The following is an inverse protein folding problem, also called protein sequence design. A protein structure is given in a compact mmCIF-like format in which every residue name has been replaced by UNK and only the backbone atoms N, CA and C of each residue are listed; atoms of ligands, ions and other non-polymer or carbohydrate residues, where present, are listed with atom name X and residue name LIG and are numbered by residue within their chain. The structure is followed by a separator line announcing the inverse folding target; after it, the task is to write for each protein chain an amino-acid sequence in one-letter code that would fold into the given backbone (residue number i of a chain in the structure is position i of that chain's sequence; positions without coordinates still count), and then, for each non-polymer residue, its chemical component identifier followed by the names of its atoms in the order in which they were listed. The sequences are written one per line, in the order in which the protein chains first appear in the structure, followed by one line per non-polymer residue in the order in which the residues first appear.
data_IF_726693930205
#
_entry.id   IF_726693930205
#
_cell.length_a   1.000
_cell.length_b   1.000
_cell.length_c   1.000
_cell.angle_alpha   90.00
_cell.angle_beta   90.00
_cell.angle_gamma   90.00
#
_symmetry.space_group_name_H-M   'P 1'
#
loop_
_entity.id
_entity.type
_entity.pdbx_description
1 polymer ?
#
# COMPACT_ATOMS: atom_id res chain seq x y z
N UNK A 1 -15.07 2.99 -42.46
CA UNK A 1 -15.73 4.14 -42.25
C UNK A 1 -14.58 4.55 -40.96
N UNK A 2 -14.15 6.10 -40.74
CA UNK A 2 -13.20 6.14 -39.38
C UNK A 2 -13.38 7.58 -39.47
N UNK A 3 -13.10 8.16 -38.29
CA UNK A 3 -13.07 9.60 -37.95
C UNK A 3 -11.93 10.12 -38.84
N UNK A 4 -12.04 11.34 -39.24
CA UNK A 4 -10.57 12.51 -39.72
C UNK A 4 -11.67 14.15 -39.04
N UNK A 5 -10.00 14.63 -38.82
CA UNK A 5 -10.36 15.79 -38.51
C UNK A 5 -9.84 16.72 -40.03
N UNK A 6 -10.99 17.63 -40.31
CA UNK A 6 -10.65 18.44 -41.46
C UNK A 6 -10.73 20.03 -40.88
N UNK A 7 -9.67 20.84 -41.86
CA UNK A 7 -10.01 22.38 -41.73
C UNK A 7 -9.90 23.13 -42.87
N UNK A 8 -10.96 24.07 -42.55
CA UNK A 8 -11.77 24.81 -43.55
C UNK A 8 -11.94 26.56 -43.16
N UNK A 9 -11.47 27.35 -43.14
CA UNK A 9 -11.48 29.01 -43.26
C UNK A 9 -11.28 28.84 -41.64
N UNK A 10 -10.17 28.31 -41.43
CA UNK A 10 -9.05 28.35 -40.40
C UNK A 10 -9.77 27.37 -38.97
N UNK A 11 -11.06 27.13 -39.59
CA UNK A 11 -11.37 26.10 -38.41
C UNK A 11 -11.17 24.70 -38.61
N UNK A 12 -11.21 24.02 -37.48
CA UNK A 12 -10.96 22.50 -37.64
C UNK A 12 -12.16 21.61 -36.92
N UNK A 13 -13.05 20.87 -38.16
CA UNK A 13 -13.93 19.89 -38.14
C UNK A 13 -13.82 18.44 -37.92
N UNK A 14 -14.69 17.83 -36.97
CA UNK A 14 -14.50 16.41 -36.75
C UNK A 14 -15.28 15.78 -37.65
N UNK A 15 -15.42 14.97 -38.62
CA UNK A 15 -16.05 14.16 -39.51
C UNK A 15 -15.78 13.20 -39.96
N UNK A 16 -17.46 12.10 -39.40
CA UNK A 16 -17.17 10.77 -39.72
C UNK A 16 -17.08 10.72 -41.92
N UNK A 17 -16.04 9.84 -41.87
CA UNK A 17 -15.79 9.69 -43.54
C UNK A 17 -15.29 8.07 -44.04
N UNK A 18 -15.93 8.01 -45.18
CA UNK A 18 -15.77 6.09 -46.00
C UNK A 18 -14.75 6.06 -46.77
N UNK A 19 -14.00 5.23 -46.79
CA UNK A 19 -13.18 5.28 -48.34
C UNK A 19 -13.92 4.18 -49.23
N UNK A 20 -14.31 4.44 -50.41
CA UNK A 20 -14.92 4.08 -51.38
C UNK A 20 -13.96 4.08 -52.95
N UNK A 21 -13.98 3.34 -53.29
CA UNK A 21 -13.43 3.04 -54.85
C UNK A 21 -14.36 3.53 -55.78
N UNK A 22 -13.65 4.58 -57.14
CA UNK A 22 -14.87 5.06 -57.78
C UNK A 22 -14.16 4.30 -59.19
N UNK A 23 -15.51 4.07 -60.23
CA UNK A 23 -15.36 2.82 -61.29
C UNK A 23 -14.21 3.08 -62.31
N UNK A 24 -12.75 3.65 -61.87
CA UNK A 24 -11.42 3.66 -61.82
C UNK A 24 -11.08 3.07 -61.08
N UNK A 25 -11.26 2.65 -59.81
CA UNK A 25 -10.61 1.98 -58.90
C UNK A 25 -10.11 2.73 -58.21
N UNK A 26 -10.01 3.92 -58.40
CA UNK A 26 -9.67 4.78 -57.40
C UNK A 26 -10.35 5.16 -55.98
N UNK A 27 -9.29 5.48 -54.94
CA UNK A 27 -9.48 5.31 -53.58
C UNK A 27 -10.12 7.22 -53.70
N UNK A 28 -11.48 7.14 -53.08
CA UNK A 28 -11.90 8.14 -53.21
C UNK A 28 -12.65 8.72 -51.39
N UNK A 29 -12.97 9.79 -51.13
CA UNK A 29 -13.60 9.67 -49.70
C UNK A 29 -14.84 10.68 -49.34
N UNK A 30 -15.52 10.07 -48.78
CA UNK A 30 -16.94 10.23 -48.98
C UNK A 30 -17.42 10.49 -47.22
N UNK A 31 -17.64 11.89 -47.00
CA UNK A 31 -18.33 12.54 -45.95
C UNK A 31 -19.72 11.85 -45.11
N UNK A 32 -19.48 11.38 -44.39
CA UNK A 32 -20.92 10.36 -44.05
C UNK A 32 -21.27 11.74 -43.07
N UNK A 33 -21.01 12.05 -42.01
CA UNK A 33 -21.65 13.30 -40.90
C UNK A 33 -20.62 14.06 -40.65
N UNK A 34 -21.02 15.07 -39.98
CA UNK A 34 -20.11 16.13 -39.85
C UNK A 34 -20.00 16.17 -38.41
N UNK A 35 -19.74 15.68 -37.32
CA UNK A 35 -19.86 15.49 -35.97
C UNK A 35 -19.46 17.07 -35.08
N UNK A 36 -18.83 18.04 -35.47
CA UNK A 36 -19.12 19.49 -35.37
C UNK A 36 -17.79 20.04 -35.41
N UNK A 37 -17.39 21.14 -35.07
CA UNK A 37 -16.70 21.99 -34.64
C UNK A 37 -15.31 21.74 -33.72
N UNK A 38 -14.51 21.62 -33.50
CA UNK A 38 -13.26 20.70 -32.76
C UNK A 38 -13.47 21.46 -31.45
N UNK A 39 -13.10 23.16 -31.88
CA UNK A 39 -13.02 23.90 -30.52
C UNK A 39 -14.84 23.97 -29.59
N UNK A 40 -15.44 23.59 -30.03
CA UNK A 40 -16.69 23.60 -29.57
C UNK A 40 -17.01 22.38 -28.88
N UNK A 41 -16.85 21.03 -29.45
CA UNK A 41 -16.80 19.86 -28.83
C UNK A 41 -16.10 20.06 -27.46
N UNK A 42 -17.09 19.64 -26.52
CA UNK A 42 -16.22 19.65 -25.00
C UNK A 42 -16.01 18.25 -24.84
N UNK A 43 -15.05 17.65 -23.76
CA UNK A 43 -15.00 16.43 -23.34
C UNK A 43 -16.49 15.75 -22.61
N UNK A 44 -16.74 14.51 -23.26
CA UNK A 44 -18.04 13.90 -23.04
C UNK A 44 -18.94 14.40 -24.08
N UNK A 45 -19.23 15.11 -24.74
CA UNK A 45 -19.99 15.91 -25.62
C UNK A 45 -20.27 14.48 -26.70
N UNK A 46 -19.62 13.19 -27.20
CA UNK A 46 -19.45 12.41 -28.02
C UNK A 46 -19.90 11.55 -27.28
N UNK A 47 -20.13 11.45 -25.71
CA UNK A 47 -20.07 9.44 -25.19
C UNK A 47 -21.63 9.68 -25.22
N UNK A 48 -22.46 10.10 -25.51
CA UNK A 48 -24.21 9.36 -26.01
C UNK A 48 -23.54 9.03 -27.67
N UNK A 49 -23.23 9.04 -28.95
CA UNK A 49 -22.67 8.69 -30.06
C UNK A 49 -22.01 7.25 -29.71
N UNK A 50 -20.59 7.38 -28.73
CA UNK A 50 -20.04 6.52 -28.95
C UNK A 50 -20.70 5.23 -27.87
N UNK A 51 -21.45 5.91 -26.99
CA UNK A 51 -22.40 4.74 -26.38
C UNK A 51 -23.47 3.72 -27.06
N UNK A 52 -23.94 4.95 -27.99
CA UNK A 52 -25.13 4.63 -28.83
C UNK A 52 -24.31 3.22 -30.04
N UNK A 53 -23.00 3.46 -30.28
CA UNK A 53 -22.63 2.47 -30.82
C UNK A 53 -21.85 1.29 -30.28
N UNK A 54 -21.42 1.27 -29.07
CA UNK A 54 -20.84 0.79 -28.14
C UNK A 54 -22.31 -0.71 -28.39
N UNK A 55 -23.30 0.25 -27.88
CA UNK A 55 -24.85 -0.79 -27.58
C UNK A 55 -25.29 -1.59 -28.44
N UNK A 56 -24.92 -0.94 -29.60
CA UNK A 56 -25.55 -1.53 -31.07
C UNK A 56 -24.63 -2.63 -32.01
N UNK A 57 -23.46 -2.60 -31.04
CA UNK A 57 -22.32 -3.54 -31.53
C UNK A 57 -22.50 -5.15 -30.12
N UNK A 58 -22.84 -4.64 -29.33
CA UNK A 58 -22.66 -5.74 -27.75
C UNK A 58 -21.58 -5.26 -27.14
N UNK A 59 -20.82 -3.90 -26.93
CA UNK A 59 -19.81 -3.75 -26.14
C UNK A 59 -20.25 -3.02 -24.78
N UNK A 60 -19.25 -2.99 -23.94
CA UNK A 60 -19.75 -2.14 -22.39
C UNK A 60 -19.85 -0.84 -22.91
N UNK A 61 -20.82 0.04 -22.60
CA UNK A 61 -21.09 1.47 -22.40
C UNK A 61 -19.61 2.05 -21.73
N UNK A 62 -18.89 2.81 -22.70
CA UNK A 62 -18.24 3.92 -21.78
C UNK A 62 -19.25 4.53 -20.66
N UNK A 63 -19.46 4.19 -19.78
CA UNK A 63 -19.64 5.61 -18.68
C UNK A 63 -18.48 6.16 -18.73
N UNK A 64 -18.96 7.76 -19.07
CA UNK A 64 -17.67 8.44 -18.15
C UNK A 64 -18.36 8.89 -17.10
N UNK A 65 -17.45 8.21 -16.12
CA UNK A 65 -17.75 8.38 -14.79
C UNK A 65 -16.96 9.42 -14.52
N UNK A 66 -17.75 10.66 -13.71
CA UNK A 66 -16.60 11.63 -13.47
C UNK A 66 -15.75 10.93 -12.13
N UNK A 67 -15.76 9.85 -11.74
CA UNK A 67 -14.67 9.19 -10.88
C UNK A 67 -13.19 8.92 -12.02
N UNK A 68 -12.46 9.77 -11.17
CA UNK A 68 -10.65 9.63 -11.41
C UNK A 68 -10.58 9.25 -10.21
N UNK A 69 -9.90 7.69 -10.76
CA UNK A 69 -8.89 7.08 -9.96
C UNK A 69 -7.47 7.51 -9.62
N UNK A 70 -7.21 8.38 -7.86
CA UNK A 70 -6.32 8.61 -7.91
C UNK A 70 -5.45 7.42 -7.45
N UNK A 71 -5.36 5.99 -6.78
CA UNK A 71 -4.66 5.09 -6.25
C UNK A 71 -5.86 4.01 -6.31
N UNK A 72 -4.83 3.37 -6.44
CA UNK A 72 -5.69 1.76 -5.47
C UNK A 72 -4.42 1.04 -4.65
N UNK A 73 -5.49 0.89 -3.53
CA UNK A 73 -4.42 0.35 -2.12
C UNK A 73 -4.54 -0.80 -1.85
N UNK A 74 -3.81 -1.99 -1.07
CA UNK A 74 -4.33 -3.37 -1.06
C UNK A 74 -4.94 -2.90 0.54
N UNK A 75 -5.91 -3.87 0.82
CA UNK A 75 -6.93 -3.43 2.32
C UNK A 75 -6.71 -5.02 3.10
N UNK A 76 -7.10 -6.25 2.11
CA UNK A 76 -7.54 -7.46 2.57
C UNK A 76 -6.91 -7.74 3.63
N UNK A 77 -5.30 -7.76 3.64
CA UNK A 77 -4.24 -8.49 4.54
C UNK A 77 -4.35 -7.48 5.87
N UNK A 78 -4.41 -5.68 5.45
CA UNK A 78 -4.12 -5.21 6.62
C UNK A 78 -5.67 -5.03 7.72
N UNK A 79 -6.85 -5.34 7.46
CA UNK A 79 -8.07 -4.80 7.35
C UNK A 79 -8.27 -6.58 8.31
N UNK A 80 -8.04 -7.59 7.62
CA UNK A 80 -7.92 -8.81 8.71
C UNK A 80 -6.85 -8.80 9.85
N UNK A 81 -5.50 -8.14 9.88
CA UNK A 81 -4.87 -7.90 11.03
C UNK A 81 -5.25 -7.07 11.87
N UNK A 82 -5.89 -6.00 11.56
CA UNK A 82 -6.47 -4.99 12.00
C UNK A 82 -7.79 -5.48 12.89
N UNK A 83 -8.53 -6.15 12.19
CA UNK A 83 -9.26 -6.78 13.25
C UNK A 83 -9.36 -7.74 14.58
N UNK A 84 -8.59 -8.80 14.18
CA UNK A 84 -7.71 -9.73 14.72
C UNK A 84 -7.04 -8.80 16.13
N UNK A 85 -6.12 -7.75 15.37
CA UNK A 85 -5.39 -6.50 16.85
C UNK A 85 -6.51 -6.31 17.81
N UNK A 86 -7.24 -6.02 17.08
CA UNK A 86 -8.73 -5.15 18.05
C UNK A 86 -9.48 -6.64 19.26
N UNK A 87 -9.99 -7.29 18.64
CA UNK A 87 -10.22 -8.65 19.01
C UNK A 87 -9.29 -9.27 19.98
N UNK A 88 -7.83 -9.34 20.08
CA UNK A 88 -6.43 -9.90 21.32
C UNK A 88 -6.83 -8.69 21.83
N UNK A 89 -7.39 -7.20 21.74
CA UNK A 89 -7.25 -5.79 22.81
C UNK A 89 -5.86 -5.84 22.98
N UNK A 90 -5.04 -5.62 21.86
CA UNK A 90 -3.76 -5.25 21.64
C UNK A 90 -3.86 -3.37 21.91
N UNK A 91 -4.62 -2.94 20.88
CA UNK A 91 -4.54 -1.96 20.75
C UNK A 91 -5.05 -1.17 21.99
N UNK A 92 -5.79 -1.65 22.92
CA UNK A 92 -6.38 -1.47 24.56
C UNK A 92 -4.94 -1.67 25.64
N UNK A 93 -4.14 -2.42 25.48
CA UNK A 93 -3.40 -2.88 26.01
C UNK A 93 -2.14 -2.11 25.97
N UNK A 94 -1.52 -1.69 24.52
CA UNK A 94 -0.18 -0.76 24.19
C UNK A 94 -0.90 0.29 24.03
N UNK A 95 -1.93 0.90 23.63
CA UNK A 95 -2.29 2.41 24.00
C UNK A 95 -2.35 2.69 25.77
N UNK A 96 -2.47 1.26 26.69
CA UNK A 96 -2.42 1.68 28.11
C UNK A 96 -0.95 1.94 28.96
N UNK A 97 -0.44 1.20 28.16
CA UNK A 97 0.97 0.79 28.40
C UNK A 97 1.89 1.79 28.14
N UNK A 98 1.44 2.30 26.87
CA UNK A 98 2.52 4.09 26.25
C UNK A 98 1.94 4.59 26.66
N UNK A 99 0.93 4.96 27.44
CA UNK A 99 0.04 6.50 27.97
C UNK A 99 1.09 7.40 28.47
N UNK A 100 2.22 6.98 28.91
CA UNK A 100 3.40 7.80 29.86
C UNK A 100 3.60 8.72 29.21
N UNK A 101 3.43 10.18 28.97
CA UNK A 101 4.21 11.57 28.63
C UNK A 101 3.45 12.13 27.30
N UNK A 102 3.61 13.76 27.13
CA UNK A 102 3.31 14.17 26.39
C UNK A 102 4.09 13.91 24.74
N UNK A 103 3.27 12.74 24.17
CA UNK A 103 3.59 12.42 22.83
C UNK A 103 2.92 13.19 21.70
N UNK A 104 3.18 13.47 21.00
CA UNK A 104 2.45 14.14 19.68
C UNK A 104 2.09 13.05 18.90
N UNK A 105 2.48 11.93 19.19
CA UNK A 105 2.23 10.85 18.21
C UNK A 105 2.01 9.79 18.56
N UNK A 106 1.15 8.75 18.40
CA UNK A 106 0.33 7.43 18.16
C UNK A 106 1.34 6.63 18.38
N UNK A 107 1.84 5.87 19.24
CA UNK A 107 3.16 5.01 18.90
C UNK A 107 1.86 3.32 19.22
N UNK A 108 0.89 3.36 19.73
CA UNK A 108 0.44 2.45 19.19
C UNK A 108 -0.26 1.91 17.54
N UNK A 109 -0.44 2.79 16.79
CA UNK A 109 -0.85 3.07 15.59
C UNK A 109 0.80 2.67 14.77
N UNK A 110 1.69 3.05 15.10
CA UNK A 110 2.87 3.28 14.32
C UNK A 110 3.72 1.42 14.58
N UNK A 111 3.32 0.84 15.90
CA UNK A 111 3.73 -0.35 16.36
C UNK A 111 2.99 -1.05 15.41
N UNK A 112 1.79 -1.36 15.98
CA UNK A 112 0.88 -1.67 14.77
C UNK A 112 1.36 -1.99 13.49
N UNK A 113 1.58 -0.81 12.93
CA UNK A 113 1.91 -0.68 11.32
C UNK A 113 3.63 -1.52 11.28
N UNK A 114 4.46 -1.29 11.70
CA UNK A 114 5.76 -2.06 11.59
C UNK A 114 5.31 -3.66 12.15
N UNK A 115 4.38 -3.98 12.98
CA UNK A 115 4.28 -5.23 13.05
C UNK A 115 3.06 -5.80 11.97
N UNK A 116 2.67 -5.16 11.46
CA UNK A 116 1.95 -5.95 10.08
C UNK A 116 2.87 -5.50 8.81
N UNK A 117 3.56 -4.44 8.80
CA UNK A 117 4.42 -4.82 7.77
C UNK A 117 5.44 -5.76 7.86
N UNK A 118 5.89 -6.32 8.93
CA UNK A 118 6.93 -7.62 9.61
C UNK A 118 5.95 -8.72 8.82
N UNK A 119 4.59 -8.78 9.27
CA UNK A 119 3.60 -9.87 8.67
C UNK A 119 3.64 -10.21 7.14
N UNK A 120 2.96 -8.83 6.76
CA UNK A 120 3.03 -9.00 5.02
C UNK A 120 3.68 -8.55 4.40
N UNK A 121 4.79 -7.71 4.28
CA UNK A 121 6.16 -7.64 3.66
C UNK A 121 7.28 -7.19 4.44
N UNK A 122 7.85 -8.38 5.13
CA UNK A 122 8.75 -7.76 6.03
C UNK A 122 10.38 -7.05 5.41
N UNK A 123 10.28 -5.83 5.96
CA UNK A 123 11.10 -5.06 5.38
C UNK A 123 11.54 -4.05 6.82
N UNK A 124 13.03 -2.97 6.90
CA UNK A 124 13.49 -2.19 7.48
C UNK A 124 12.01 -0.97 7.61
N UNK A 125 12.63 -0.42 8.82
CA UNK A 125 11.55 0.96 8.79
C UNK A 125 10.88 1.82 7.90
N UNK A 126 12.53 2.17 6.92
CA UNK A 126 12.41 2.81 5.54
C UNK A 126 11.48 1.79 4.52
N UNK A 127 11.28 0.50 4.63
CA UNK A 127 11.02 -0.14 3.29
C UNK A 127 9.13 -0.03 4.87
N UNK A 128 9.09 0.01 6.16
CA UNK A 128 7.73 0.37 6.35
C UNK A 128 7.02 1.40 5.81
N UNK A 129 7.72 2.27 5.57
CA UNK A 129 7.32 3.58 4.82
C UNK A 129 6.94 3.65 3.49
N UNK A 130 7.54 2.72 2.90
CA UNK A 130 7.03 2.90 1.28
C UNK A 130 5.82 1.35 1.38
N UNK A 131 6.01 0.44 1.93
CA UNK A 131 4.66 -0.17 1.72
C UNK A 131 3.40 0.52 2.58
N UNK A 132 3.54 1.62 3.58
CA UNK A 132 2.30 1.86 4.27
C UNK A 132 1.95 3.17 3.03
N UNK A 133 2.38 3.50 2.59
CA UNK A 133 2.30 4.14 0.37
C UNK A 133 1.02 3.24 -0.10
N UNK A 134 1.32 1.80 -0.31
CA UNK A 134 0.36 0.96 -0.99
C UNK A 134 -0.25 -0.01 -0.45
N UNK A 135 -0.67 0.44 1.00
CA UNK A 135 -1.49 -0.24 1.92
C UNK A 135 -3.07 0.82 2.12
N UNK A 136 -4.31 0.42 2.71
CA UNK A 136 -5.07 1.06 3.70
C UNK A 136 -5.52 1.18 4.58
N UNK A 137 -4.42 1.74 5.28
CA UNK A 137 -3.70 1.56 6.93
C UNK A 137 -5.13 1.79 7.76
N UNK A 138 -5.45 0.86 8.44
CA UNK A 138 -6.81 1.64 9.17
C UNK A 138 -5.68 2.49 10.23
N UNK A 139 -6.85 3.69 10.96
CA UNK A 139 -6.53 4.45 11.76
C UNK A 139 -4.89 4.92 11.72
N UNK A 140 -4.68 4.75 10.70
CA UNK A 140 -2.75 5.57 10.54
C UNK A 140 -2.65 7.24 10.73
N UNK A 141 -1.97 8.06 11.91
CA UNK A 141 -1.68 9.17 11.48
C UNK A 141 -1.09 9.55 9.83
N UNK A 142 -1.79 10.95 9.59
CA UNK A 142 -1.11 11.69 8.19
C UNK A 142 0.65 12.27 8.25
N UNK A 143 1.58 11.70 7.74
CA UNK A 143 2.52 12.61 7.78
C UNK A 143 3.76 11.56 8.27
N UNK A 144 3.33 10.26 8.81
CA UNK A 144 4.37 9.30 9.50
C UNK A 144 5.73 9.54 8.55
N UNK A 145 6.82 9.57 9.59
CA UNK A 145 8.45 9.63 9.28
C UNK A 145 9.09 8.38 9.47
N UNK A 146 10.09 8.90 9.33
CA UNK A 146 11.31 7.44 9.32
C UNK A 146 11.15 7.70 11.49
N UNK A 147 11.62 9.19 11.77
CA UNK A 147 12.15 9.19 12.99
C UNK A 147 10.54 8.90 13.90
N UNK A 148 9.29 9.33 13.65
CA UNK A 148 8.05 8.54 14.51
C UNK A 148 8.44 7.20 14.74
N UNK A 149 8.77 6.17 13.69
CA UNK A 149 8.76 4.84 13.65
C UNK A 149 10.10 4.44 14.70
N UNK A 150 10.73 5.65 14.90
CA UNK A 150 11.82 4.93 15.96
C UNK A 150 11.70 5.41 16.59
N UNK A 151 11.21 6.28 16.85
CA UNK A 151 10.81 6.87 18.19
C UNK A 151 9.48 6.28 19.00
N UNK A 152 8.75 5.27 18.55
CA UNK A 152 7.70 4.41 18.57
C UNK A 152 8.49 3.15 19.57
N UNK A 153 9.34 2.59 18.77
CA UNK A 153 10.33 1.88 19.01
C UNK A 153 11.39 2.33 20.83
N UNK A 154 11.27 3.26 20.97
CA UNK A 154 12.10 3.84 21.98
C UNK A 154 10.99 3.87 22.96
N UNK A 155 10.06 4.41 22.96
CA UNK A 155 8.69 4.21 23.70
C UNK A 155 8.13 2.54 23.52
N UNK A 156 8.56 1.85 23.31
CA UNK A 156 8.26 0.22 23.45
C UNK A 156 9.45 -0.39 24.40
N UNK A 157 10.69 -0.02 24.21
CA UNK A 157 12.02 -0.27 24.67
C UNK A 157 11.85 0.08 25.91
N UNK A 158 11.42 1.82 26.19
CA UNK A 158 11.22 2.39 27.72
C UNK A 158 10.11 1.57 28.73
N UNK A 159 9.41 0.86 27.69
CA UNK A 159 8.14 0.27 28.74
C UNK A 159 7.84 -0.99 28.40
N UNK A 160 8.90 -1.75 28.17
CA UNK A 160 9.01 -3.07 27.99
C UNK A 160 8.08 -4.18 28.86
N UNK A 161 8.60 -3.82 29.81
CA UNK A 161 7.83 -4.50 31.26
C UNK A 161 6.34 -4.39 31.74
N UNK A 162 6.28 -2.77 31.46
CA UNK A 162 4.78 -2.97 31.29
C UNK A 162 3.84 -3.57 30.47
N UNK A 163 4.65 -3.01 28.76
CA UNK A 163 3.85 -3.66 27.51
C UNK A 163 3.55 -5.37 28.03
N UNK A 164 4.65 -6.06 28.19
CA UNK A 164 5.17 -7.43 28.53
C UNK A 164 3.68 -8.08 29.42
N UNK A 165 3.58 -7.41 30.36
CA UNK A 165 2.85 -8.09 31.09
C UNK A 165 1.54 -7.37 30.95
N UNK A 166 1.06 -6.36 30.56
CA UNK A 166 -0.41 -6.12 29.69
C UNK A 166 -0.61 -6.83 28.77
N UNK A 167 0.27 -7.33 27.15
CA UNK A 167 -0.09 -8.32 26.16
C UNK A 167 -0.13 -9.65 26.66
N UNK A 168 0.71 -10.02 28.03
CA UNK A 168 0.29 -11.33 28.60
C UNK A 168 -1.40 -11.69 29.40
N UNK A 169 -1.44 -10.31 29.97
CA UNK A 169 -3.00 -10.65 30.58
C UNK A 169 -4.05 -11.10 28.99
N UNK A 170 -3.46 -10.19 27.99
CA UNK A 170 -4.65 -10.40 27.09
C UNK A 170 -4.61 -11.96 26.40
N UNK A 171 -3.37 -12.28 26.39
CA UNK A 171 -3.14 -13.56 25.83
C UNK A 171 -3.57 -14.54 26.57
N UNK A 172 -3.84 -14.41 28.02
CA UNK A 172 -4.17 -15.74 29.08
C UNK A 172 -4.80 -16.21 28.98
N UNK A 173 -6.46 -15.68 28.49
CA UNK A 173 -7.44 -16.50 28.53
C UNK A 173 -7.62 -17.19 27.10
N UNK A 174 -6.63 -16.78 25.83
CA UNK A 174 -6.02 -18.03 24.66
C UNK A 174 -5.34 -18.69 24.92
N UNK A 175 -4.62 -19.00 26.39
CA UNK A 175 -3.79 -19.81 26.69
C UNK A 175 -4.27 -20.41 28.09
N UNK A 176 -5.20 -21.14 28.35
CA UNK A 176 -5.76 -21.24 29.56
C UNK A 176 -5.54 -22.77 30.09
N UNK A 177 -4.24 -23.21 29.55
CA UNK A 177 -4.09 -24.39 29.97
C UNK A 177 -2.59 -23.88 30.99
N UNK A 178 -2.47 -25.29 31.96
CA UNK A 178 -1.10 -25.56 32.84
C UNK A 178 -0.32 -25.74 31.97
N UNK A 179 0.37 -24.73 31.58
CA UNK A 179 2.06 -24.39 30.83
C UNK A 179 2.72 -25.27 31.37
N UNK A 180 2.91 -26.95 31.20
CA UNK A 180 3.57 -27.65 32.05
C UNK A 180 5.22 -27.59 31.50
N UNK A 181 5.36 -26.81 29.68
CA UNK A 181 6.84 -27.02 29.49
C UNK A 181 6.58 -25.78 29.06
N UNK A 182 7.88 -24.79 28.86
CA UNK A 182 8.46 -23.93 28.25
C UNK A 182 9.52 -24.32 27.21
N UNK A 183 9.39 -24.21 26.22
CA UNK A 183 10.11 -23.98 25.10
C UNK A 183 11.46 -22.65 25.47
N UNK A 184 12.39 -22.69 24.97
CA UNK A 184 13.32 -21.27 25.29
C UNK A 184 14.64 -21.65 24.04
N UNK A 185 14.65 -20.99 22.96
CA UNK A 185 15.35 -20.97 22.23
C UNK A 185 16.45 -19.70 22.11
N UNK A 186 17.83 -19.44 21.72
CA UNK A 186 18.61 -18.88 21.73
C UNK A 186 18.45 -18.20 20.11
N UNK A 187 18.42 -16.92 19.69
CA UNK A 187 18.22 -16.43 18.60
C UNK A 187 19.97 -15.74 18.40
N UNK A 188 20.66 -16.20 17.83
CA UNK A 188 22.39 -15.82 17.12
C UNK A 188 21.94 -14.67 16.59
N UNK A 189 21.50 -13.23 16.01
CA UNK A 189 22.22 -12.26 15.89
C UNK A 189 23.80 -11.37 15.51
N UNK A 190 23.54 -12.03 13.99
CA UNK A 190 24.60 -11.88 13.10
C UNK A 190 25.73 -10.01 13.00
N UNK A 191 26.44 -9.69 13.53
CA UNK A 191 26.82 -8.13 13.11
C UNK A 191 27.82 -8.02 12.44
N UNK A 192 27.60 -7.31 11.10
CA UNK A 192 28.46 -7.12 10.61
C UNK A 192 29.02 -5.86 10.38
N UNK A 193 30.72 -5.83 10.40
CA UNK A 193 31.66 -4.14 10.72
C UNK A 193 32.67 -4.57 11.87
N UNK A 194 33.40 -4.26 11.39
CA UNK A 194 34.44 -3.90 12.76
C UNK A 194 34.27 -2.87 13.90
N UNK A 195 33.70 -3.13 15.00
CA UNK A 195 33.71 -2.04 15.76
C UNK A 195 34.64 -2.77 17.44
N UNK A 196 35.71 -2.11 17.57
CA UNK A 196 36.10 -2.22 19.29
C UNK A 196 35.58 -1.68 19.78
N UNK A 197 34.42 -1.86 21.01
CA UNK A 197 33.98 -1.03 21.69
C UNK A 197 34.28 -1.54 23.22
N UNK A 198 35.31 -0.74 24.01
CA UNK A 198 34.71 -1.03 25.33
C UNK A 198 33.90 -1.88 25.70
N UNK A 199 33.84 -3.07 26.40
CA UNK A 199 32.37 -3.87 27.16
C UNK A 199 31.78 -4.67 25.63
N UNK A 200 32.16 -5.16 24.67
CA UNK A 200 31.60 -6.29 23.60
C UNK A 200 31.45 -7.23 24.28
N UNK A 201 29.83 -6.72 24.37
CA UNK A 201 28.90 -8.28 24.66
C UNK A 201 28.78 -9.47 23.47
N UNK A 202 29.73 -8.41 22.35
CA UNK A 202 29.64 -10.18 21.17
C UNK A 202 30.96 -11.01 21.66
N UNK A 203 30.55 -12.39 21.19
CA UNK A 203 31.55 -13.67 21.73
C UNK A 203 31.45 -14.36 20.38
N UNK A 204 32.78 -15.21 20.27
CA UNK A 204 32.77 -15.96 19.29
C UNK A 204 32.20 -17.33 19.00
N UNK A 205 31.50 -17.63 18.00
CA UNK A 205 30.79 -18.65 18.44
C UNK A 205 30.88 -19.16 16.96
N UNK A 206 29.88 -20.59 17.22
CA UNK A 206 29.78 -21.33 15.75
C UNK A 206 28.90 -20.99 14.56
N UNK A 207 29.41 -20.25 13.10
CA UNK A 207 28.21 -19.79 12.98
C UNK A 207 27.25 -21.00 11.40
N UNK A 208 26.24 -20.83 11.96
CA UNK A 208 25.33 -21.94 11.60
C UNK A 208 25.01 -22.59 9.97
N UNK A 209 25.43 -21.55 9.25
CA UNK A 209 25.80 -21.20 7.51
C UNK A 209 26.85 -21.39 7.35
N UNK A 210 28.11 -21.05 7.88
CA UNK A 210 29.21 -21.33 7.34
C UNK A 210 30.19 -22.51 7.81
N UNK A 211 30.01 -22.89 9.10
CA UNK A 211 30.47 -24.08 9.73
C UNK A 211 31.53 -22.98 10.66
N UNK A 212 32.04 -22.11 9.96
CA UNK A 212 33.40 -21.19 11.02
C UNK A 212 32.77 -20.60 11.96
N UNK A 213 33.74 -19.81 12.77
CA UNK A 213 33.50 -19.37 13.83
C UNK A 213 33.50 -17.23 13.34
N UNK A 214 32.51 -17.00 14.43
CA UNK A 214 32.07 -15.36 13.48
C UNK A 214 31.60 -14.84 15.12
N UNK A 215 31.74 -13.45 15.24
CA UNK A 215 31.30 -12.62 16.14
C UNK A 215 29.79 -12.70 16.26
N UNK A 216 29.45 -13.06 17.45
CA UNK A 216 27.54 -13.12 17.64
C UNK A 216 27.31 -12.79 18.66
N UNK A 217 26.10 -12.24 18.77
CA UNK A 217 25.42 -12.05 19.83
C UNK A 217 24.57 -12.41 20.77
#
# INVERSE_FOLDING_TARGET
MYTRISESGGRRYLQLVEGHRDELGKVRIRVVANLGRLDKLSPGQLDPLINGLNRAVGRLENTASDIAYESSLSYGDVFALHELWKDLGFDRALSRALRSGRREIDAEALIRAMVFNRLCAPDGKLGCLRWLETVAMPAMPEGVTHQHLLRAMDALMDHAEVVEIELAHQIRPLVDQDLAIVFYDLTTVRIHGEGEVDDDLRAFGLNKETGGIARQF
#
